data_IF_072817567394
#
_entry.id   IF_072817567394
#
_cell.length_a   1.000
_cell.length_b   1.000
_cell.length_c   1.000
_cell.angle_alpha   90.00
_cell.angle_beta   90.00
_cell.angle_gamma   90.00
#
_symmetry.space_group_name_H-M   'P 1'
#
loop_
_entity.id
_entity.type
_entity.pdbx_description
1 polymer ?
#
# COMPACT_ATOMS: atom_id res chain seq x y z
N UNK A 1 -28.75 33.95 3.95
CA UNK A 1 -27.37 34.73 4.03
C UNK A 1 -26.86 33.29 3.73
N UNK A 2 -25.72 32.91 2.19
CA UNK A 2 -25.25 32.49 2.68
C UNK A 2 -24.26 32.84 2.90
N UNK A 3 -23.32 31.88 4.17
CA UNK A 3 -22.30 31.69 4.66
C UNK A 3 -21.41 30.96 4.30
N UNK A 4 -20.35 31.94 3.75
CA UNK A 4 -19.18 31.24 2.92
C UNK A 4 -18.03 30.31 3.78
N UNK A 5 -18.15 28.95 4.22
CA UNK A 5 -17.34 28.26 4.78
C UNK A 5 -15.99 28.58 4.03
N UNK A 6 -15.05 29.21 4.78
CA UNK A 6 -13.80 29.58 5.02
C UNK A 6 -13.22 28.05 5.47
N UNK A 7 -11.80 27.51 4.42
CA UNK A 7 -11.31 26.84 4.95
C UNK A 7 -10.66 26.56 5.89
N UNK A 8 -11.02 25.28 6.44
CA UNK A 8 -9.56 24.97 7.95
C UNK A 8 -7.75 25.29 7.64
N UNK A 9 -7.73 25.56 8.73
CA UNK A 9 -5.71 25.95 8.34
C UNK A 9 -4.98 25.23 8.71
N UNK A 10 -5.93 23.72 9.03
CA UNK A 10 -4.76 22.57 9.15
C UNK A 10 -4.39 21.57 7.94
N UNK A 11 -5.39 21.82 6.76
CA UNK A 11 -5.24 21.21 5.48
C UNK A 11 -3.96 22.07 5.26
N UNK A 12 -3.53 23.30 4.92
CA UNK A 12 -2.82 24.08 4.80
C UNK A 12 -1.25 23.63 5.08
N UNK A 13 -0.99 23.40 6.01
CA UNK A 13 0.57 23.10 6.65
C UNK A 13 0.50 21.95 6.04
N UNK A 14 -0.40 20.39 5.85
CA UNK A 14 0.04 19.69 5.13
C UNK A 14 0.48 19.36 3.65
N UNK A 15 -0.24 19.99 3.42
CA UNK A 15 0.35 20.73 2.19
C UNK A 15 1.53 21.13 1.61
N UNK A 16 1.97 22.26 2.49
CA UNK A 16 3.08 22.69 2.26
C UNK A 16 4.17 21.82 2.71
N UNK A 17 3.81 20.83 3.13
CA UNK A 17 5.19 19.79 3.82
C UNK A 17 5.19 19.14 2.67
N UNK A 18 4.49 18.75 1.98
CA UNK A 18 4.35 17.62 1.10
C UNK A 18 4.90 18.40 -0.17
N UNK A 19 4.45 19.38 -0.54
CA UNK A 19 5.25 20.20 -1.50
C UNK A 19 6.97 20.32 -1.46
N UNK A 20 6.96 20.85 -0.18
CA UNK A 20 8.57 21.22 0.33
C UNK A 20 9.38 19.84 0.14
N UNK A 21 8.59 18.47 0.15
CA UNK A 21 9.46 17.34 0.62
C UNK A 21 9.49 16.93 -1.38
N UNK A 22 8.58 17.47 -2.07
CA UNK A 22 8.38 17.03 -3.89
C UNK A 22 9.53 17.66 -4.19
N UNK A 23 9.58 19.17 -3.62
CA UNK A 23 11.02 19.69 -4.49
C UNK A 23 12.18 19.69 -3.90
N UNK A 24 12.32 19.28 -2.31
CA UNK A 24 13.38 18.33 -1.91
C UNK A 24 14.00 17.05 -3.01
N UNK A 25 13.15 16.38 -2.86
CA UNK A 25 13.35 15.20 -3.87
C UNK A 25 14.06 15.04 -5.08
N UNK A 26 13.13 16.64 -6.00
CA UNK A 26 13.33 16.83 -7.39
C UNK A 26 14.88 17.38 -7.24
N UNK A 27 15.12 18.44 -6.17
CA UNK A 27 16.45 19.37 -6.46
C UNK A 27 17.53 17.75 -6.05
N UNK A 28 17.11 16.87 -5.26
CA UNK A 28 18.18 15.97 -5.54
C UNK A 28 18.30 14.84 -6.65
N UNK A 29 17.34 15.20 -7.17
CA UNK A 29 17.33 14.00 -8.87
C UNK A 29 18.20 15.11 -9.76
N UNK A 30 17.75 16.48 -9.60
CA UNK A 30 18.35 17.43 -10.49
C UNK A 30 19.95 17.60 -10.18
N UNK A 31 20.70 17.50 -9.17
CA UNK A 31 21.92 17.46 -8.26
C UNK A 31 22.72 15.76 -9.15
N UNK A 32 21.66 14.97 -9.22
CA UNK A 32 22.55 13.28 -9.75
C UNK A 32 22.64 13.36 -11.29
N UNK A 33 21.66 14.03 -11.70
CA UNK A 33 21.84 14.32 -13.41
C UNK A 33 22.78 15.41 -13.44
N UNK A 34 22.73 16.65 -12.88
CA UNK A 34 24.16 17.30 -13.35
C UNK A 34 25.27 16.36 -13.22
N UNK A 35 25.37 15.97 -11.69
CA UNK A 35 26.74 15.44 -11.54
C UNK A 35 27.36 13.66 -12.74
N UNK A 36 26.55 13.04 -12.93
CA UNK A 36 26.14 12.02 -14.25
C UNK A 36 26.48 12.73 -15.30
N UNK A 37 25.88 13.90 -15.68
CA UNK A 37 26.37 14.45 -16.91
C UNK A 37 27.89 14.85 -16.98
N UNK A 38 28.34 15.58 -15.94
CA UNK A 38 29.65 15.67 -15.55
C UNK A 38 30.54 14.69 -15.34
N UNK A 39 30.16 13.25 -15.23
CA UNK A 39 31.31 12.30 -14.76
C UNK A 39 31.28 12.17 -16.37
N UNK A 40 30.16 12.00 -17.06
CA UNK A 40 30.40 11.42 -18.44
C UNK A 40 31.01 12.49 -19.27
N UNK A 41 31.38 13.59 -19.51
CA UNK A 41 31.82 14.83 -19.63
C UNK A 41 33.42 14.30 -19.76
N UNK A 42 33.45 13.96 -18.13
CA UNK A 42 35.16 13.94 -17.75
C UNK A 42 35.31 12.68 -18.72
N UNK A 43 34.60 11.51 -18.23
CA UNK A 43 35.05 10.55 -18.94
C UNK A 43 35.35 10.83 -20.38
N UNK A 44 34.31 10.88 -21.15
CA UNK A 44 34.65 11.55 -22.94
C UNK A 44 35.81 12.64 -22.57
N UNK A 45 36.40 13.18 -21.82
CA UNK A 45 37.73 14.51 -22.28
C UNK A 45 39.05 12.94 -22.15
N UNK A 46 38.47 12.47 -21.06
CA UNK A 46 39.82 11.85 -21.06
C UNK A 46 39.76 10.27 -21.71
N UNK A 47 38.81 10.05 -22.79
CA UNK A 47 39.22 9.21 -23.37
C UNK A 47 39.69 9.36 -25.17
N UNK A 48 40.39 10.97 -25.30
CA UNK A 48 41.04 10.93 -26.25
C UNK A 48 40.87 10.34 -27.30
N UNK A 49 39.91 11.40 -29.06
CA UNK A 49 39.44 11.25 -30.21
C UNK A 49 39.60 9.76 -30.97
N UNK A 50 38.46 9.78 -31.18
CA UNK A 50 38.06 8.55 -31.64
C UNK A 50 36.43 8.93 -32.77
N UNK A 51 36.85 9.79 -34.02
CA UNK A 51 35.42 9.07 -34.56
C UNK A 51 34.53 10.18 -34.90
N UNK A 52 33.83 11.33 -35.90
CA UNK A 52 32.82 12.23 -35.70
C UNK A 52 31.73 12.09 -35.30
N UNK A 53 31.43 10.37 -34.97
CA UNK A 53 30.06 10.31 -34.73
C UNK A 53 29.81 9.58 -33.31
N UNK A 54 30.94 9.82 -32.46
CA UNK A 54 30.85 10.14 -31.12
C UNK A 54 30.53 11.31 -30.39
N UNK A 55 31.21 12.37 -30.97
CA UNK A 55 30.82 13.75 -30.99
C UNK A 55 29.43 14.04 -31.23
N UNK A 56 28.37 13.76 -31.77
CA UNK A 56 27.36 13.89 -32.50
C UNK A 56 26.37 13.32 -30.99
N UNK A 57 26.39 12.42 -30.75
CA UNK A 57 25.86 11.28 -29.74
C UNK A 57 25.97 12.02 -28.35
N UNK A 58 27.53 12.21 -28.11
CA UNK A 58 27.55 13.32 -26.84
C UNK A 58 27.14 14.60 -26.86
N UNK A 59 27.29 15.62 -27.87
CA UNK A 59 26.79 16.25 -27.67
C UNK A 59 24.55 16.65 -27.86
N UNK A 60 24.14 15.73 -28.56
CA UNK A 60 22.71 15.20 -28.25
C UNK A 60 22.14 14.80 -27.02
N UNK A 61 22.84 14.04 -26.20
CA UNK A 61 23.03 13.51 -25.17
C UNK A 61 22.99 14.89 -24.08
N UNK A 62 24.40 15.82 -24.52
CA UNK A 62 24.38 16.83 -23.69
C UNK A 62 23.52 17.90 -23.71
N UNK A 63 22.72 18.01 -25.10
CA UNK A 63 21.62 18.76 -25.38
C UNK A 63 19.58 18.43 -24.52
N UNK A 64 19.51 17.06 -24.73
CA UNK A 64 18.79 16.34 -24.19
C UNK A 64 19.17 15.95 -22.48
N UNK A 65 20.29 15.76 -22.15
CA UNK A 65 20.34 16.27 -20.28
C UNK A 65 19.84 17.59 -19.98
N UNK A 66 20.58 19.13 -20.85
CA UNK A 66 19.95 20.09 -20.66
C UNK A 66 18.63 20.49 -20.48
N UNK A 67 17.97 19.55 -21.44
CA UNK A 67 16.58 20.42 -21.81
C UNK A 67 15.87 19.73 -20.50
N UNK A 68 16.32 18.31 -19.98
CA UNK A 68 15.76 17.50 -18.67
C UNK A 68 16.13 18.28 -17.54
N UNK A 69 16.96 19.12 -17.52
CA UNK A 69 17.75 19.87 -16.30
C UNK A 69 16.67 21.15 -16.14
N UNK A 70 16.47 21.59 -17.63
CA UNK A 70 15.67 23.09 -18.03
C UNK A 70 14.42 22.61 -17.14
N UNK A 71 13.50 21.67 -17.61
CA UNK A 71 12.49 21.18 -17.23
C UNK A 71 11.93 21.20 -16.05
N UNK A 72 13.00 20.22 -15.02
CA UNK A 72 13.03 20.16 -13.72
C UNK A 72 13.13 21.41 -13.26
N UNK A 73 13.95 22.02 -13.72
CA UNK A 73 14.93 23.44 -13.03
C UNK A 73 12.81 24.59 -13.22
N UNK A 74 12.06 24.60 -14.27
CA UNK A 74 10.83 24.70 -14.07
C UNK A 74 9.98 24.48 -13.51
N UNK A 75 9.87 23.37 -13.14
CA UNK A 75 9.01 22.35 -12.47
C UNK A 75 8.94 23.07 -10.95
N UNK A 76 10.67 22.85 -10.67
CA UNK A 76 11.06 23.35 -9.00
C UNK A 76 10.82 25.05 -9.07
N UNK A 77 10.70 26.03 -9.65
CA UNK A 77 10.42 27.07 -10.39
C UNK A 77 8.49 27.74 -9.65
N UNK A 78 7.77 26.72 -10.10
CA UNK A 78 6.58 26.29 -10.08
C UNK A 78 6.12 26.48 -8.63
N UNK A 79 6.72 24.94 -8.38
CA UNK A 79 6.49 24.68 -7.06
C UNK A 79 7.05 25.85 -5.40
N UNK A 80 8.21 26.26 -6.06
CA UNK A 80 8.35 27.30 -5.35
C UNK A 80 7.91 28.64 -5.07
N UNK A 81 6.75 28.93 -6.25
CA UNK A 81 6.34 30.09 -6.66
C UNK A 81 5.02 29.79 -5.77
N UNK A 82 4.25 28.71 -5.73
CA UNK A 82 3.20 27.79 -5.29
C UNK A 82 3.18 28.10 -3.85
N UNK A 83 4.54 27.18 -2.90
CA UNK A 83 5.00 27.17 -1.81
C UNK A 83 5.07 28.76 -1.20
N UNK A 84 5.32 29.77 -1.99
CA UNK A 84 5.71 31.29 -1.55
C UNK A 84 4.27 31.99 -1.54
N UNK A 85 3.22 31.57 -2.45
CA UNK A 85 2.03 32.41 -2.33
C UNK A 85 1.30 31.80 -1.26
N UNK A 86 0.98 30.43 -1.36
CA UNK A 86 0.20 29.84 -0.01
C UNK A 86 0.94 30.25 1.19
N UNK A 87 2.19 30.31 1.57
CA UNK A 87 2.89 30.54 2.93
C UNK A 87 2.31 32.25 3.29
N UNK A 88 2.34 33.34 2.52
CA UNK A 88 1.71 34.48 2.05
C UNK A 88 0.32 35.17 2.17
N UNK A 89 -0.27 33.68 1.86
CA UNK A 89 -2.12 33.80 1.72
C UNK A 89 -2.38 33.33 3.09
N UNK A 90 -1.24 32.23 4.34
CA UNK A 90 -1.74 31.68 5.56
C UNK A 90 -1.07 32.71 6.32
N UNK A 91 -0.23 33.59 6.07
CA UNK A 91 0.52 34.69 7.48
C UNK A 91 -1.05 36.07 6.94
N UNK A 92 -1.64 36.14 5.44
CA UNK A 92 -2.78 37.59 5.82
C UNK A 92 -3.84 36.89 6.63
N UNK A 93 -4.17 35.09 6.75
CA UNK A 93 -5.19 34.57 7.17
C UNK A 93 -4.67 35.02 8.89
N UNK A 94 -3.46 34.74 9.26
CA UNK A 94 -3.27 34.43 10.66
C UNK A 94 -3.74 35.79 11.46
N UNK A 95 -3.62 36.84 10.43
CA UNK A 95 -3.43 38.70 10.76
C UNK A 95 -4.58 38.91 10.98
N UNK A 96 -5.65 37.91 10.19
CA UNK A 96 -7.05 38.80 9.97
C UNK A 96 -7.57 37.36 11.18
N UNK A 97 -7.08 36.76 11.10
CA UNK A 97 -7.61 35.96 12.40
C UNK A 97 -7.44 36.06 13.78
N UNK A 98 -6.31 36.84 13.87
CA UNK A 98 -5.80 37.70 15.52
C UNK A 98 -6.94 38.96 15.89
N UNK A 99 -7.03 39.50 14.48
CA UNK A 99 -7.98 40.80 14.54
C UNK A 99 -9.52 40.37 15.24
N UNK A 100 -10.02 39.09 14.99
CA UNK A 100 -11.34 38.97 15.09
C UNK A 100 -11.50 38.05 16.52
N UNK A 101 -10.37 37.50 17.13
CA UNK A 101 -10.39 36.70 18.64
C UNK A 101 -10.34 38.05 19.55
N UNK A 102 -9.97 38.98 19.70
CA UNK A 102 -10.31 39.71 20.79
C UNK A 102 -11.96 40.72 20.47
N UNK A 103 -12.52 40.43 20.00
CA UNK A 103 -14.02 40.40 19.85
C UNK A 103 -15.28 39.54 21.16
N UNK A 104 -14.66 38.90 21.36
CA UNK A 104 -15.54 37.83 22.07
C UNK A 104 -14.90 36.38 23.03
N UNK A 105 -15.34 37.41 24.67
CA UNK A 105 -15.22 36.49 25.48
C UNK A 105 -16.94 37.04 26.30
N UNK A 106 -17.66 35.66 26.75
CA UNK A 106 -18.47 35.39 27.15
C UNK A 106 -20.20 34.47 26.91
N UNK A 107 -20.26 33.43 28.41
CA UNK A 107 -21.25 32.65 28.36
C UNK A 107 -20.99 31.09 28.53
N UNK A 108 -21.77 30.54 29.52
CA UNK A 108 -21.47 28.86 29.89
C UNK A 108 -22.24 28.01 29.62
N UNK A 109 -21.96 26.84 30.17
CA UNK A 109 -22.01 25.63 29.47
C UNK A 109 -23.75 24.69 30.04
N UNK A 110 -24.51 24.33 29.67
CA UNK A 110 -26.30 23.89 30.37
C UNK A 110 -26.03 22.33 30.42
N UNK A 111 -26.23 21.41 31.13
CA UNK A 111 -26.43 20.80 31.39
C UNK A 111 -27.84 19.77 31.26
N UNK A 112 -27.63 19.44 29.92
CA UNK A 112 -28.70 18.41 29.09
C UNK A 112 -28.00 17.37 28.10
N UNK A 113 -26.90 17.16 27.99
CA UNK A 113 -26.39 16.30 26.82
C UNK A 113 -26.35 14.88 27.29
N UNK A 114 -27.14 14.45 26.98
CA UNK A 114 -27.82 12.97 27.41
C UNK A 114 -27.48 12.67 26.06
N UNK A 115 -26.32 11.74 25.37
CA UNK A 115 -26.67 11.41 23.94
C UNK A 115 -26.96 9.95 23.84
N UNK A 116 -28.23 9.21 23.19
CA UNK A 116 -28.47 7.98 23.20
C UNK A 116 -27.18 7.91 21.53
N UNK A 117 -27.49 6.40 21.45
CA UNK A 117 -26.29 5.75 20.67
C UNK A 117 -26.90 6.07 19.31
N UNK A 118 -26.24 6.86 18.50
CA UNK A 118 -26.57 7.18 17.10
C UNK A 118 -25.73 6.51 15.85
N UNK A 119 -26.53 6.19 15.14
CA UNK A 119 -25.68 5.46 13.51
C UNK A 119 -24.63 7.20 13.22
N UNK A 120 -23.35 6.07 12.96
CA UNK A 120 -22.14 6.16 12.41
C UNK A 120 -22.47 6.47 10.97
N UNK A 121 -22.41 8.22 10.96
CA UNK A 121 -22.20 8.93 9.58
C UNK A 121 -20.62 8.87 9.46
N UNK A 122 -20.09 8.47 8.18
CA UNK A 122 -18.85 8.74 8.51
C UNK A 122 -18.43 10.55 7.70
N UNK A 123 -17.39 11.18 8.40
CA UNK A 123 -17.24 12.45 7.62
C UNK A 123 -16.89 12.74 6.34
N UNK A 124 -17.94 13.38 5.75
CA UNK A 124 -18.32 13.58 4.33
C UNK A 124 -17.31 14.87 4.09
N UNK A 125 -16.11 14.59 3.79
CA UNK A 125 -14.71 15.19 3.14
C UNK A 125 -15.20 14.75 1.64
N UNK A 126 -15.47 16.03 0.46
CA UNK A 126 -15.67 15.76 -0.53
C UNK A 126 -14.26 14.80 -1.79
N UNK A 127 -14.40 13.83 -1.60
CA UNK A 127 -13.38 13.25 -2.29
C UNK A 127 -11.94 13.74 -3.52
N UNK A 128 -11.28 13.99 -3.03
CA UNK A 128 -10.32 14.48 -3.88
C UNK A 128 -10.40 14.58 -5.77
N UNK A 129 -11.06 15.40 -6.58
CA UNK A 129 -11.36 14.91 -7.76
C UNK A 129 -9.72 13.95 -8.33
N UNK A 130 -8.76 14.04 -8.08
CA UNK A 130 -7.45 13.12 -8.28
C UNK A 130 -7.50 11.82 -8.12
N UNK A 131 -8.60 11.61 -6.68
CA UNK A 131 -8.94 10.22 -6.24
C UNK A 131 -9.72 10.06 -7.15
N UNK A 132 -10.97 10.05 -7.46
CA UNK A 132 -11.96 9.90 -8.55
C UNK A 132 -11.40 9.53 -9.72
N UNK A 133 -10.69 10.05 -10.43
CA UNK A 133 -10.21 9.77 -11.67
C UNK A 133 -8.99 8.56 -11.22
N UNK A 134 -8.64 8.45 -10.32
CA UNK A 134 -7.13 7.43 -10.22
C UNK A 134 -8.07 6.27 -10.10
N UNK A 135 -7.19 4.96 -9.88
CA UNK A 135 -7.97 3.71 -9.86
C UNK A 135 -8.58 3.49 -8.74
N UNK A 136 -8.12 3.63 -7.66
CA UNK A 136 -8.52 4.11 -6.03
C UNK A 136 -10.14 4.81 -6.40
N UNK A 137 -10.19 5.83 -6.56
CA UNK A 137 -11.49 6.54 -6.42
C UNK A 137 -12.39 5.44 -8.01
N UNK A 138 -11.99 5.31 -8.82
CA UNK A 138 -12.73 4.40 -9.19
C UNK A 138 -13.31 3.12 -8.59
N UNK A 139 -12.56 2.15 -8.01
CA UNK A 139 -12.70 1.11 -7.46
C UNK A 139 -13.54 1.53 -5.53
N UNK A 140 -13.87 2.60 -5.27
CA UNK A 140 -13.97 3.11 -3.44
C UNK A 140 -15.05 4.33 -3.94
N UNK A 141 -15.38 4.87 -5.19
CA UNK A 141 -16.78 5.74 -5.19
C UNK A 141 -17.76 5.12 -4.91
N UNK A 142 -18.44 6.04 -3.54
CA UNK A 142 -20.06 5.89 -2.90
C UNK A 142 -20.61 5.71 -4.17
N UNK A 143 -21.59 4.92 -4.57
CA UNK A 143 -22.60 4.88 -5.74
C UNK A 143 -21.85 4.18 -7.00
N UNK A 144 -20.88 3.50 -7.10
CA UNK A 144 -20.88 2.80 -8.11
C UNK A 144 -20.64 1.31 -7.84
N UNK A 145 -20.44 0.65 -8.41
CA UNK A 145 -20.37 -1.09 -8.36
C UNK A 145 -19.27 -1.52 -7.24
N UNK A 146 -20.21 -2.41 -6.07
CA UNK A 146 -19.05 -2.93 -5.44
C UNK A 146 -18.08 -3.86 -5.25
N UNK A 147 -16.76 -2.87 -5.57
CA UNK A 147 -15.37 -4.00 -5.70
C UNK A 147 -15.33 -5.14 -4.86
N UNK A 148 -15.64 -6.49 -5.41
CA UNK A 148 -15.36 -7.51 -4.80
C UNK A 148 -13.93 -7.70 -4.75
N UNK A 149 -12.94 -7.80 -3.98
CA UNK A 149 -11.79 -7.84 -4.10
C UNK A 149 -11.18 -9.36 -3.51
N UNK A 150 -10.19 -10.11 -4.35
CA UNK A 150 -10.10 -11.11 -3.56
C UNK A 150 -8.41 -9.72 -3.42
N UNK A 151 -8.16 -9.24 -1.87
CA UNK A 151 -7.42 -9.00 -1.08
C UNK A 151 -5.99 -9.68 -0.92
N UNK A 152 -5.88 -10.72 -1.42
CA UNK A 152 -4.42 -11.32 -1.50
C UNK A 152 -4.21 -12.74 -1.79
N UNK A 153 -3.08 -12.62 -3.38
CA UNK A 153 -3.12 -13.92 -3.93
C UNK A 153 -1.77 -13.96 -4.14
N UNK A 154 -1.17 -14.77 -2.77
CA UNK A 154 0.42 -14.88 -2.84
C UNK A 154 0.90 -15.78 -4.07
N UNK A 155 1.06 -15.36 -5.12
CA UNK A 155 1.84 -16.63 -5.76
C UNK A 155 2.80 -17.19 -5.46
N UNK A 156 3.62 -18.01 -5.52
CA UNK A 156 4.70 -19.00 -5.36
C UNK A 156 5.66 -19.44 -6.48
N UNK A 157 5.08 -19.61 -7.84
CA UNK A 157 5.29 -19.64 -8.86
C UNK A 157 4.75 -18.97 -10.32
N UNK A 158 5.36 -19.22 -11.82
CA UNK A 158 4.63 -18.48 -12.98
C UNK A 158 3.59 -19.21 -13.15
N UNK A 159 4.07 -20.86 -12.40
CA UNK A 159 2.67 -21.80 -12.92
C UNK A 159 1.34 -21.60 -12.39
N UNK A 160 1.64 -21.11 -10.85
CA UNK A 160 0.25 -21.13 -9.98
C UNK A 160 -0.48 -19.60 -10.30
N UNK A 161 0.33 -18.61 -10.80
CA UNK A 161 -0.30 -17.45 -11.31
C UNK A 161 -1.33 -17.46 -12.69
N UNK A 162 -0.64 -18.64 -13.87
CA UNK A 162 -0.80 -18.45 -14.62
C UNK A 162 -2.07 -19.58 -14.48
N UNK A 163 -2.37 -20.41 -13.56
CA UNK A 163 -3.48 -21.36 -13.51
C UNK A 163 -4.64 -20.38 -13.25
N UNK A 164 -4.28 -19.34 -12.28
CA UNK A 164 -4.92 -18.76 -10.98
C UNK A 164 -5.90 -17.66 -11.93
N UNK A 165 -4.93 -17.02 -13.13
CA UNK A 165 -4.96 -16.25 -14.47
C UNK A 165 -6.62 -17.24 -15.59
N UNK A 166 -6.10 -17.82 -15.64
CA UNK A 166 -6.62 -18.82 -16.57
C UNK A 166 -8.17 -19.30 -15.77
N UNK A 167 -8.04 -19.78 -14.52
CA UNK A 167 -9.12 -20.19 -13.96
C UNK A 167 -10.02 -19.07 -13.70
N UNK A 168 -9.92 -17.61 -13.10
CA UNK A 168 -10.57 -16.16 -13.48
C UNK A 168 -11.23 -16.24 -14.91
N UNK A 169 -10.65 -16.58 -15.79
CA UNK A 169 -11.08 -15.76 -17.21
C UNK A 169 -12.26 -17.09 -17.96
N UNK A 170 -11.99 -18.40 -17.21
CA UNK A 170 -13.36 -19.13 -17.37
C UNK A 170 -14.63 -19.18 -16.64
N UNK A 171 -14.38 -18.24 -15.46
CA UNK A 171 -15.88 -17.66 -15.00
C UNK A 171 -16.33 -16.85 -15.09
N UNK A 172 -18.00 -17.51 -15.74
CA UNK A 172 -19.13 -16.94 -16.35
C UNK A 172 -19.36 -15.68 -16.17
N UNK A 173 -19.10 -15.63 -14.05
CA UNK A 173 -19.24 -14.59 -13.80
C UNK A 173 -18.55 -14.23 -12.11
N UNK A 174 -17.40 -13.80 -12.50
CA UNK A 174 -16.40 -13.40 -11.61
C UNK A 174 -16.41 -13.03 -10.25
N UNK A 175 -16.58 -14.00 -9.37
CA UNK A 175 -17.37 -13.10 -7.75
C UNK A 175 -16.60 -11.72 -7.27
N UNK A 176 -15.22 -12.06 -7.97
CA UNK A 176 -14.68 -10.97 -7.59
C UNK A 176 -13.76 -9.91 -8.92
N UNK A 177 -13.77 -8.54 -8.62
CA UNK A 177 -13.80 -7.79 -9.48
C UNK A 177 -12.19 -6.78 -9.34
N UNK A 178 -11.89 -7.22 -8.82
CA UNK A 178 -10.18 -6.92 -8.39
C UNK A 178 -8.89 -8.18 -7.89
N UNK A 179 -8.10 -8.14 -8.25
CA UNK A 179 -7.03 -9.45 -7.44
C UNK A 179 -5.93 -8.75 -7.00
N UNK A 180 -5.37 -8.87 -5.44
CA UNK A 180 -4.18 -7.83 -5.21
C UNK A 180 -3.23 -9.50 -5.16
N UNK A 181 -2.32 -9.55 -6.31
CA UNK A 181 -1.25 -10.74 -6.56
C UNK A 181 -0.34 -9.97 -5.34
N UNK A 182 0.22 -11.10 -4.65
CA UNK A 182 1.52 -10.77 -4.02
C UNK A 182 2.52 -11.53 -4.48
N UNK A 183 4.15 -11.19 -4.47
CA UNK A 183 4.76 -12.05 -4.72
C UNK A 183 6.35 -11.73 -3.62
N UNK A 184 6.78 -12.66 -3.01
CA UNK A 184 8.41 -12.53 -2.46
C UNK A 184 9.50 -12.98 -3.81
N UNK A 185 9.86 -11.78 -4.50
CA UNK A 185 11.29 -11.92 -4.72
C UNK A 185 12.52 -12.67 -3.83
N UNK A 186 13.33 -13.42 -4.53
CA UNK A 186 13.98 -14.21 -3.56
C UNK A 186 15.43 -13.31 -3.66
N UNK A 187 15.68 -12.58 -4.98
CA UNK A 187 16.53 -11.01 -5.26
C UNK A 187 15.96 -10.30 -6.05
N UNK A 188 16.86 -8.64 -5.70
CA UNK A 188 16.81 -7.58 -5.88
C UNK A 188 16.77 -7.09 -7.07
N UNK A 189 16.55 -8.46 -8.51
CA UNK A 189 17.21 -8.29 -9.84
C UNK A 189 15.64 -9.01 -10.56
N UNK A 190 15.59 -8.88 -12.03
CA UNK A 190 14.88 -9.51 -12.67
C UNK A 190 14.66 -11.21 -12.72
N UNK A 191 13.97 -11.93 -12.43
CA UNK A 191 13.60 -13.33 -12.44
C UNK A 191 12.12 -13.43 -13.28
N UNK A 192 12.46 -14.83 -13.88
CA UNK A 192 11.21 -15.42 -14.57
C UNK A 192 9.47 -15.13 -13.93
N UNK A 193 9.65 -15.41 -12.36
CA UNK A 193 8.67 -15.09 -11.60
C UNK A 193 8.13 -13.61 -11.43
N UNK A 194 9.18 -12.83 -11.35
CA UNK A 194 8.88 -11.72 -10.87
C UNK A 194 8.39 -11.06 -12.80
N UNK A 195 9.27 -11.57 -13.36
CA UNK A 195 8.77 -11.24 -14.75
C UNK A 195 7.24 -11.32 -15.32
N UNK A 196 6.88 -12.76 -14.90
CA UNK A 196 5.72 -12.95 -15.76
C UNK A 196 4.12 -12.37 -14.30
N UNK A 197 4.88 -12.08 -12.98
CA UNK A 197 4.32 -10.88 -12.23
C UNK A 197 3.99 -9.86 -12.50
N UNK A 198 4.89 -9.05 -13.35
CA UNK A 198 5.06 -7.94 -13.98
C UNK A 198 4.02 -7.96 -15.12
N UNK A 199 4.22 -8.58 -16.09
CA UNK A 199 3.50 -9.26 -17.19
C UNK A 199 1.80 -9.23 -16.67
N UNK A 200 1.44 -9.77 -15.70
CA UNK A 200 0.34 -10.32 -15.49
C UNK A 200 -0.48 -9.03 -14.90
N UNK A 201 0.21 -8.34 -14.28
CA UNK A 201 -0.04 -7.15 -13.77
C UNK A 201 -0.35 -5.99 -15.01
N UNK A 202 0.93 -6.08 -15.96
CA UNK A 202 0.09 -5.17 -17.39
C UNK A 202 -0.68 -5.65 -17.96
N UNK A 203 -1.20 -6.73 -18.37
CA UNK A 203 -2.12 -7.42 -18.99
C UNK A 203 -3.64 -7.55 -18.54
N UNK A 204 -3.60 -7.66 -16.95
CA UNK A 204 -4.94 -8.06 -16.82
C UNK A 204 -5.49 -6.75 -15.27
N UNK A 205 -6.17 -5.78 -16.02
CA UNK A 205 -6.42 -4.70 -16.08
C UNK A 205 -6.92 -4.67 -14.13
N UNK A 206 -7.84 -5.67 -13.95
CA UNK A 206 -8.12 -6.10 -12.35
C UNK A 206 -6.92 -6.34 -11.35
N UNK A 207 -5.79 -6.24 -11.88
CA UNK A 207 -4.75 -6.95 -11.14
C UNK A 207 -4.07 -5.82 -10.22
N UNK A 208 -4.01 -5.49 -8.94
CA UNK A 208 -3.18 -5.21 -8.54
C UNK A 208 -1.71 -5.80 -7.67
N UNK A 209 -0.32 -4.93 -7.71
CA UNK A 209 0.78 -6.01 -6.90
C UNK A 209 1.09 -5.67 -5.65
N UNK A 210 1.35 -6.89 -4.72
CA UNK A 210 1.92 -6.83 -3.55
C UNK A 210 3.33 -7.31 -3.91
N UNK A 211 4.65 -6.08 -3.70
CA UNK A 211 5.98 -7.25 -3.36
C UNK A 211 6.48 -6.15 -2.47
N UNK A 212 7.32 -7.60 -1.49
CA UNK A 212 8.10 -7.32 -1.00
C UNK A 212 8.93 -8.74 -0.87
N UNK A 213 10.27 -8.56 -0.06
CA UNK A 213 11.42 -9.43 0.25
C UNK A 213 11.02 -10.06 1.45
N UNK A 214 10.57 -11.05 1.75
CA UNK A 214 10.39 -12.17 3.14
C UNK A 214 11.08 -12.57 3.88
N UNK A 215 10.78 -13.09 5.04
CA UNK A 215 11.82 -13.36 5.86
C UNK A 215 12.92 -14.88 5.52
N UNK A 216 12.62 -15.26 4.48
CA UNK A 216 13.30 -16.28 4.18
C UNK A 216 14.44 -15.87 2.72
N UNK A 217 13.85 -14.62 2.26
CA UNK A 217 15.10 -14.03 1.73
C UNK A 217 15.91 -12.82 2.06
N UNK A 218 16.52 -13.06 2.98
CA UNK A 218 17.89 -12.14 3.16
C UNK A 218 18.76 -11.57 2.49
N UNK A 219 18.08 -9.80 1.84
CA UNK A 219 19.09 -9.58 1.14
C UNK A 219 20.12 -8.68 1.85
N UNK A 220 21.37 -9.00 1.61
CA UNK A 220 22.72 -8.59 2.31
C UNK A 220 23.14 -7.10 2.04
N UNK A 221 22.53 -6.73 0.96
CA UNK A 221 22.45 -5.25 1.05
C UNK A 221 21.24 -4.77 1.06
N UNK A 222 20.92 -3.40 1.89
CA UNK A 222 19.64 -2.88 2.29
C UNK A 222 19.54 -1.64 1.26
N UNK A 223 21.07 -1.34 0.47
CA UNK A 223 20.46 -0.57 -0.56
C UNK A 223 20.00 -0.81 -1.86
N UNK A 224 19.97 -2.67 -1.97
CA UNK A 224 19.59 -2.92 -3.03
C UNK A 224 17.77 -3.42 -2.85
N UNK A 225 17.68 -3.82 -1.77
CA UNK A 225 16.37 -3.59 -1.48
C UNK A 225 15.15 -2.52 -1.49
N UNK A 226 15.80 -1.18 -1.14
CA UNK A 226 15.55 0.44 -1.37
C UNK A 226 15.08 0.40 -2.83
N UNK A 227 16.49 0.64 -3.32
CA UNK A 227 16.92 0.68 -5.12
C UNK A 227 15.64 -0.05 -5.63
N UNK A 228 15.44 -1.27 -5.79
CA UNK A 228 14.78 -2.30 -6.07
C UNK A 228 13.33 -1.74 -5.78
N UNK A 229 12.72 -1.40 -4.91
CA UNK A 229 11.57 -1.69 -4.25
C UNK A 229 11.25 0.20 -4.82
N UNK A 230 12.03 0.91 -4.71
CA UNK A 230 11.38 2.35 -5.17
C UNK A 230 11.54 2.37 -6.35
N UNK A 231 12.87 1.63 -7.12
CA UNK A 231 12.12 1.71 -8.74
C UNK A 231 10.86 1.19 -9.09
N UNK A 232 10.66 -0.50 -8.51
CA UNK A 232 9.42 -0.76 -9.16
C UNK A 232 7.75 -0.10 -8.46
N UNK A 233 8.26 0.48 -7.35
CA UNK A 233 6.88 1.16 -7.61
C UNK A 233 6.92 2.35 -8.54
N UNK A 234 7.74 3.01 -8.45
CA UNK A 234 7.84 4.28 -9.41
C UNK A 234 7.54 3.52 -10.50
N UNK A 235 8.13 2.92 -11.30
CA UNK A 235 7.65 2.30 -12.77
C UNK A 235 6.36 1.96 -13.10
N UNK A 236 5.85 1.01 -11.93
CA UNK A 236 4.77 0.40 -11.77
C UNK A 236 3.82 1.02 -10.93
N UNK A 237 2.54 1.69 -11.63
CA UNK A 237 1.32 2.50 -10.78
C UNK A 237 0.12 1.38 -10.45
N UNK A 238 0.60 -0.26 -10.79
CA UNK A 238 -0.18 -0.97 -10.10
C UNK A 238 0.30 -1.78 -9.18
N UNK A 239 1.61 -1.50 -8.22
CA UNK A 239 2.28 -1.63 -7.56
C UNK A 239 0.95 -1.01 -5.96
N UNK A 240 0.50 -1.59 -4.84
CA UNK A 240 -0.38 -1.21 -4.42
C UNK A 240 -0.45 -1.37 -3.04
N UNK A 241 1.16 -2.19 -2.35
CA UNK A 241 0.95 -2.58 -1.26
C UNK A 241 2.30 -2.93 -1.26
N UNK A 242 3.29 -2.99 -0.14
CA UNK A 242 4.22 -3.54 0.63
C UNK A 242 3.75 -4.94 1.03
N UNK A 243 4.77 -6.06 0.21
CA UNK A 243 4.61 -7.35 1.30
C UNK A 243 4.36 -8.77 0.05
N UNK A 244 4.52 -10.09 1.02
CA UNK A 244 4.77 -10.09 2.25
C UNK A 244 5.78 -9.58 2.97
N UNK A 245 6.08 -9.11 4.26
CA UNK A 245 7.49 -8.50 4.79
C UNK A 245 7.26 -9.35 6.32
N UNK A 246 8.01 -9.39 6.68
CA UNK A 246 7.94 -10.02 8.74
C UNK A 246 9.02 -10.79 8.73
N UNK A 247 8.64 -12.04 9.91
CA UNK A 247 9.96 -12.98 10.30
C UNK A 247 9.68 -14.42 10.30
N UNK A 248 10.23 -15.20 10.10
CA UNK A 248 9.95 -16.71 10.32
C UNK A 248 11.35 -17.30 10.77
N UNK A 249 10.69 -17.67 12.49
CA UNK A 249 11.99 -18.64 13.75
C UNK A 249 11.64 -19.47 12.95
N UNK A 250 10.68 -20.42 12.28
CA UNK A 250 10.90 -21.46 12.16
C UNK A 250 11.80 -21.99 10.82
N UNK A 251 12.07 -21.31 10.33
CA UNK A 251 13.57 -21.78 8.86
C UNK A 251 14.74 -21.16 8.91
N UNK A 252 14.77 -20.26 9.82
CA UNK A 252 16.14 -19.93 10.18
C UNK A 252 16.35 -19.16 11.90
N UNK A 253 15.95 -19.43 13.10
CA UNK A 253 16.46 -18.32 13.88
C UNK A 253 17.15 -17.86 14.27
N UNK A 254 18.64 -18.27 13.56
CA UNK A 254 19.99 -17.07 13.62
C UNK A 254 19.68 -16.15 12.59
N UNK A 255 18.73 -16.46 11.84
CA UNK A 255 18.31 -14.78 10.71
C UNK A 255 17.99 -13.96 11.48
N UNK A 256 17.20 -14.20 12.49
CA UNK A 256 15.91 -13.27 13.23
C UNK A 256 16.26 -11.78 13.26
N UNK A 257 17.49 -11.13 13.54
CA UNK A 257 18.22 -10.09 13.62
C UNK A 257 17.96 -9.24 12.13
N UNK A 258 18.90 -10.20 11.71
CA UNK A 258 18.49 -9.23 9.89
C UNK A 258 17.29 -9.43 9.31
N UNK A 259 16.69 -10.78 9.54
CA UNK A 259 14.76 -10.20 9.49
C UNK A 259 14.06 -9.10 9.80
N UNK A 260 14.91 -8.54 11.45
CA UNK A 260 14.11 -7.66 12.14
C UNK A 260 14.77 -6.17 11.34
N UNK A 261 15.93 -6.39 10.78
CA UNK A 261 16.67 -5.25 10.07
C UNK A 261 16.05 -4.86 8.47
N UNK A 262 15.85 -6.24 8.04
CA UNK A 262 14.77 -6.07 6.64
C UNK A 262 13.38 -5.85 6.56
N UNK A 263 13.11 -6.03 7.54
CA UNK A 263 11.54 -5.56 7.97
C UNK A 263 11.48 -4.36 8.74
N UNK A 264 12.32 -3.54 8.97
CA UNK A 264 12.49 -2.00 9.30
C UNK A 264 12.81 -1.06 7.99
N UNK A 265 13.57 -1.74 7.89
CA UNK A 265 13.81 -0.64 6.18
C UNK A 265 12.09 -0.92 5.28
N UNK A 266 11.52 -1.86 5.08
CA UNK A 266 10.77 -1.88 4.08
C UNK A 266 9.05 -1.35 4.76
N UNK A 267 9.29 -1.32 6.35
CA UNK A 267 8.15 -0.72 6.85
C UNK A 267 8.65 1.10 6.52
N UNK A 268 9.92 1.35 6.91
CA UNK A 268 10.15 2.32 6.32
C UNK A 268 9.49 3.44 4.58
N UNK A 269 10.26 2.11 3.43
CA UNK A 269 9.63 2.37 2.20
C UNK A 269 8.26 2.16 2.13
N UNK A 270 7.53 1.38 2.87
CA UNK A 270 5.89 1.45 2.96
C UNK A 270 5.34 2.87 3.68
N UNK A 271 6.03 3.17 4.82
CA UNK A 271 5.87 4.99 5.25
C UNK A 271 6.06 6.02 4.20
N UNK A 272 6.93 5.75 3.07
CA UNK A 272 7.02 6.84 2.51
C UNK A 272 6.16 7.11 0.96
N UNK A 273 6.20 5.75 0.71
CA UNK A 273 5.30 5.55 -0.24
C UNK A 273 3.96 5.93 0.27
N UNK A 274 3.61 5.94 1.38
CA UNK A 274 2.11 5.79 1.47
C UNK A 274 1.62 4.35 1.80
N UNK A 275 2.24 3.22 1.82
CA UNK A 275 1.53 1.79 1.09
C UNK A 275 1.13 1.19 2.27
N UNK A 276 -0.29 0.63 2.17
CA UNK A 276 -0.15 -0.55 3.11
C UNK A 276 0.29 -1.47 3.23
N UNK A 277 0.92 -2.94 4.65
CA UNK A 277 1.86 -3.40 4.29
C UNK A 277 1.39 -4.61 4.98
N UNK A 278 2.08 -5.90 4.13
CA UNK A 278 1.29 -7.02 4.44
C UNK A 278 2.55 -7.78 5.21
N UNK A 279 2.01 -8.26 6.42
CA UNK A 279 2.85 -8.95 7.62
C UNK A 279 2.69 -10.26 7.73
N UNK A 280 3.74 -10.65 7.58
CA UNK A 280 4.25 -12.44 7.65
C UNK A 280 4.29 -12.87 9.01
N UNK A 281 3.88 -13.82 10.09
CA UNK A 281 4.57 -14.32 11.42
C UNK A 281 4.40 -15.46 11.02
N UNK A 282 5.61 -16.06 11.53
CA UNK A 282 5.71 -18.13 11.61
C UNK A 282 6.78 -17.62 12.91
N UNK A 283 6.09 -18.39 13.67
CA UNK A 283 6.13 -18.83 15.33
C UNK A 283 7.36 -17.58 15.81
N UNK A 284 7.21 -16.22 15.14
CA UNK A 284 7.73 -15.58 15.72
C UNK A 284 7.46 -14.04 16.55
N UNK A 285 6.04 -14.44 16.76
CA UNK A 285 4.57 -13.34 17.37
C UNK A 285 5.53 -12.66 18.48
N UNK A 286 6.16 -12.78 19.36
CA UNK A 286 6.68 -12.23 20.34
C UNK A 286 7.80 -10.73 19.41
N UNK A 287 8.83 -11.22 18.75
CA UNK A 287 9.60 -10.93 18.40
C UNK A 287 8.93 -9.90 16.95
N UNK A 288 8.01 -10.41 16.59
CA UNK A 288 7.19 -9.12 15.31
C UNK A 288 6.44 -8.53 16.32
N UNK A 289 6.09 -8.75 16.64
CA UNK A 289 5.25 -8.00 17.81
C UNK A 289 6.43 -6.49 18.59
N UNK A 290 7.37 -6.87 18.86
CA UNK A 290 8.74 -6.30 19.66
C UNK A 290 9.31 -5.30 18.39
N UNK A 291 9.31 -5.73 17.36
CA UNK A 291 9.83 -5.19 16.59
C UNK A 291 8.80 -4.35 15.48
N UNK A 292 8.02 -4.62 15.13
CA UNK A 292 6.62 -3.56 14.74
C UNK A 292 6.48 -2.59 15.74
N UNK A 293 6.61 -2.48 17.19
CA UNK A 293 6.56 -1.36 18.35
C UNK A 293 7.54 -0.75 18.11
N UNK A 294 9.16 -1.38 17.59
CA UNK A 294 10.24 -0.19 17.89
C UNK A 294 10.36 0.00 16.39
N UNK A 295 9.39 0.01 15.65
CA UNK A 295 9.79 0.56 14.01
C UNK A 295 10.15 1.84 13.88
N UNK A 296 11.12 2.83 12.98
CA UNK A 296 10.89 3.82 13.40
C UNK A 296 10.11 5.01 12.40
N UNK A 297 9.58 3.89 11.27
CA UNK A 297 8.81 4.67 10.46
C UNK A 297 7.41 3.20 10.85
N UNK A 298 5.98 4.07 10.74
CA UNK A 298 5.41 3.03 10.31
C UNK A 298 4.25 3.35 8.91
N UNK A 299 3.64 2.50 8.53
CA UNK A 299 3.15 2.37 7.03
C UNK A 299 1.80 3.03 7.59
N UNK A 300 0.66 3.43 6.63
CA UNK A 300 -0.92 4.07 6.99
C UNK A 300 -1.42 2.66 7.62
N UNK A 301 -1.44 1.40 7.13
CA UNK A 301 -2.07 0.37 7.46
C UNK A 301 -1.46 -1.35 7.50
N UNK A 302 -1.66 -2.05 8.44
CA UNK A 302 -1.12 -3.13 8.09
C UNK A 302 -1.95 -4.59 8.35
N UNK A 303 -1.63 -5.57 7.46
CA UNK A 303 -2.58 -6.65 7.23
C UNK A 303 -1.64 -7.59 7.64
N UNK A 304 -2.31 -8.87 8.64
CA UNK A 304 -1.98 -9.81 9.16
C UNK A 304 -2.48 -10.99 8.00
N UNK A 305 -1.18 -11.57 7.42
CA UNK A 305 -1.35 -12.88 5.86
C UNK A 305 -1.71 -13.74 6.47
N UNK A 306 -1.48 -14.44 7.59
CA UNK A 306 -1.94 -15.70 7.89
C UNK A 306 -2.80 -15.87 8.84
N UNK A 307 -3.30 -17.49 8.82
CA UNK A 307 -4.45 -17.83 9.69
C UNK A 307 -3.96 -17.32 11.24
N UNK A 308 -5.11 -17.02 11.99
CA UNK A 308 -4.81 -16.54 13.55
C UNK A 308 -5.21 -17.73 14.04
N UNK A 309 -4.10 -18.45 15.03
CA UNK A 309 -4.47 -19.54 15.67
C UNK A 309 -4.27 -19.15 17.31
N UNK A 310 -3.11 -18.28 17.70
CA UNK A 310 -2.99 -18.14 18.71
C UNK A 310 -3.79 -16.64 19.71
N UNK A 311 -3.72 -17.11 20.97
CA UNK A 311 -4.20 -15.72 21.61
C UNK A 311 -2.88 -14.63 21.36
N UNK A 312 -1.31 -14.70 21.35
CA UNK A 312 -0.60 -14.09 21.59
C UNK A 312 -0.84 -13.41 20.00
N UNK A 313 -0.97 -13.81 18.63
CA UNK A 313 -1.66 -13.48 17.50
C UNK A 313 -2.18 -12.59 17.31
N UNK A 314 -3.94 -13.06 18.24
CA UNK A 314 -4.66 -11.93 18.17
C UNK A 314 -4.47 -10.70 19.22
N UNK A 315 -3.79 -10.60 19.99
CA UNK A 315 -3.31 -9.69 20.85
C UNK A 315 -2.47 -8.69 20.24
N UNK A 316 -1.26 -9.78 19.06
CA UNK A 316 -0.59 -8.46 18.75
C UNK A 316 -1.52 -7.90 17.31
N UNK A 317 -2.03 -8.66 16.71
CA UNK A 317 -3.16 -8.31 15.19
C UNK A 317 -4.09 -6.63 15.51
N UNK A 318 -4.28 -6.79 17.23
CA UNK A 318 -5.34 -5.94 17.62
C UNK A 318 -3.91 -4.57 18.29
N UNK A 319 -3.51 -5.04 19.28
CA UNK A 319 -2.41 -3.73 19.54
C UNK A 319 -1.89 -3.09 18.43
N UNK A 320 -1.48 -3.54 16.96
CA UNK A 320 -1.36 -2.66 15.85
C UNK A 320 -1.96 -2.62 15.18
N UNK A 321 -3.68 -2.75 15.54
CA UNK A 321 -4.78 -2.53 14.33
C UNK A 321 -4.63 -2.74 13.12
N UNK A 322 -4.37 -3.97 12.71
CA UNK A 322 -3.93 -5.16 11.93
C UNK A 322 -5.42 -5.20 10.99
N UNK A 323 -5.57 -5.19 9.62
CA UNK A 323 -6.63 -5.96 9.16
C UNK A 323 -6.10 -7.13 9.08
N UNK A 324 -6.99 -8.01 9.24
CA UNK A 324 -6.90 -9.91 9.05
C UNK A 324 -7.16 -10.33 7.40
N UNK A 325 -6.43 -11.19 6.65
CA UNK A 325 -6.97 -11.51 6.05
C UNK A 325 -7.86 -13.16 6.14
N UNK A 326 -9.23 -13.30 6.18
CA UNK A 326 -9.82 -14.59 5.75
C UNK A 326 -9.38 -15.46 4.31
N UNK A 327 -8.70 -16.65 4.52
CA UNK A 327 -8.38 -17.23 3.74
C UNK A 327 -9.00 -18.65 3.64
N UNK A 328 -7.77 -19.25 2.38
CA UNK A 328 -8.90 -20.49 2.29
C UNK A 328 -8.77 -21.36 3.08
N UNK A 329 -7.85 -21.83 4.01
CA UNK A 329 -8.10 -22.34 5.33
C UNK A 329 -8.94 -22.12 6.15
N UNK A 330 -9.61 -20.81 6.33
CA UNK A 330 -10.87 -21.05 6.92
C UNK A 330 -11.96 -21.43 6.44
N UNK A 331 -12.36 -21.95 5.39
CA UNK A 331 -13.17 -23.35 4.97
C UNK A 331 -12.74 -25.01 5.42
N UNK A 332 -11.82 -25.27 6.04
CA UNK A 332 -10.95 -26.26 5.90
C UNK A 332 -11.45 -26.76 7.85
N UNK A 333 -11.58 -28.16 7.83
CA UNK A 333 -12.39 -28.57 9.29
C UNK A 333 -11.78 -28.13 10.22
N UNK A 334 -10.45 -28.61 10.25
CA UNK A 334 -9.50 -28.50 11.09
C UNK A 334 -9.33 -27.03 11.82
N UNK A 335 -9.48 -26.04 10.88
CA UNK A 335 -9.31 -24.63 11.33
C UNK A 335 -10.13 -24.16 12.25
N UNK A 336 -10.63 -24.81 12.71
CA UNK A 336 -11.93 -24.16 14.44
C UNK A 336 -10.98 -23.23 14.98
N UNK A 337 -10.01 -23.16 15.52
CA UNK A 337 -9.29 -22.19 16.25
C UNK A 337 -9.59 -20.53 15.46
N UNK A 338 -8.87 -20.55 13.92
CA UNK A 338 -8.74 -19.84 13.20
C UNK A 338 -10.18 -18.94 13.05
N UNK A 339 -11.20 -20.01 12.88
CA UNK A 339 -12.68 -19.47 12.93
C UNK A 339 -13.19 -18.43 13.74
N UNK A 340 -13.03 -19.21 15.25
CA UNK A 340 -13.40 -18.59 16.21
C UNK A 340 -12.68 -17.62 17.17
N UNK A 341 -11.77 -17.54 16.42
CA UNK A 341 -10.73 -15.88 16.59
C UNK A 341 -11.10 -15.14 16.14
N UNK A 342 -11.53 -14.99 14.39
CA UNK A 342 -11.81 -14.00 13.31
C UNK A 342 -13.12 -13.87 14.06
N UNK A 343 -14.40 -14.30 13.85
CA UNK A 343 -15.36 -13.98 14.12
C UNK A 343 -15.65 -13.76 15.64
N UNK A 344 -15.06 -13.87 16.70
CA UNK A 344 -15.16 -13.85 18.49
C UNK A 344 -14.24 -12.29 18.55
N UNK A 345 -13.20 -12.39 18.35
CA UNK A 345 -12.07 -12.04 18.83
C UNK A 345 -11.96 -10.50 18.01
N UNK A 346 -11.47 -10.35 16.53
CA UNK A 346 -11.71 -9.23 15.47
C UNK A 346 -12.71 -8.92 15.09
N UNK A 347 -12.51 -7.38 15.19
CA UNK A 347 -13.29 -6.50 14.58
C UNK A 347 -13.80 -6.62 13.10
N UNK A 348 -15.10 -6.69 12.83
CA UNK A 348 -15.51 -7.08 11.24
C UNK A 348 -15.14 -5.85 10.70
N UNK A 349 -14.79 -4.64 10.83
CA UNK A 349 -14.23 -3.60 9.99
C UNK A 349 -12.62 -3.70 9.51
N UNK A 350 -11.90 -5.36 10.16
CA UNK A 350 -10.80 -5.58 9.93
C UNK A 350 -10.69 -6.72 9.07
N UNK A 351 -11.93 -7.53 8.64
CA UNK A 351 -11.68 -8.51 8.12
C UNK A 351 -11.77 -8.55 6.81
N UNK A 352 -11.09 -8.66 5.58
CA UNK A 352 -10.49 -8.96 4.45
C UNK A 352 -10.74 -10.23 3.58
N UNK A 353 -11.82 -10.09 2.48
CA UNK A 353 -11.21 -11.62 1.41
C UNK A 353 -10.23 -12.18 1.05
N UNK A 354 -9.89 -12.80 1.37
CA UNK A 354 -8.45 -13.48 0.09
C UNK A 354 -8.56 -15.09 -0.23
N UNK A 355 -7.95 -15.38 -1.61
CA UNK A 355 -8.12 -16.89 -1.90
C UNK A 355 -6.51 -17.33 -0.97
N UNK A 356 -5.67 -16.28 -0.88
CA UNK A 356 -4.27 -16.83 0.06
C UNK A 356 -3.20 -17.44 -0.66
N UNK A 357 -2.93 -18.68 -0.18
CA UNK A 357 -1.66 -19.11 -0.77
C UNK A 357 -1.61 -19.66 -2.32
N UNK A 358 -1.32 -19.45 -3.19
CA UNK A 358 -1.08 -20.58 -4.67
C UNK A 358 -1.32 -22.01 -4.56
N UNK A 359 -0.53 -22.51 -3.62
CA UNK A 359 -0.80 -24.05 -3.07
C UNK A 359 -1.63 -24.35 -2.08
N UNK A 360 -2.34 -23.51 -1.89
CA UNK A 360 -3.54 -23.90 -0.65
C UNK A 360 -4.83 -23.25 -1.06
N UNK A 361 -5.49 -24.31 -1.69
CA UNK A 361 -6.96 -24.39 -2.25
C UNK A 361 -8.01 -24.44 -0.96
N UNK A 362 -9.19 -23.87 -1.31
CA UNK A 362 -10.25 -24.00 -0.60
C UNK A 362 -10.63 -25.82 -0.17
N UNK A 363 -11.60 -26.04 0.77
CA UNK A 363 -11.93 -27.80 1.39
C UNK A 363 -12.46 -28.27 0.43
N UNK A 364 -13.36 -27.55 -0.46
CA UNK A 364 -13.92 -28.04 -1.89
C UNK A 364 -12.50 -28.92 -3.17
N UNK A 365 -11.58 -28.17 -3.01
CA UNK A 365 -10.46 -28.50 -4.04
C UNK A 365 -9.17 -28.67 -3.32
N UNK A 366 -9.52 -29.15 -1.47
CA UNK A 366 -8.01 -29.53 -1.72
C UNK A 366 -7.18 -30.52 -1.87
N UNK A 367 -5.38 -30.16 -2.22
CA UNK A 367 -4.56 -30.70 -2.70
C UNK A 367 -4.76 -30.22 -4.29
N UNK A 368 -5.85 -29.39 -4.75
CA UNK A 368 -5.39 -28.59 -6.51
C UNK A 368 -4.41 -27.29 -5.53
N UNK A 369 -4.35 -26.53 -7.08
CA UNK A 369 -3.65 -25.28 -6.88
C UNK A 369 -4.74 -24.65 -6.44
N UNK A 370 -4.78 -23.37 -5.60
CA UNK A 370 -5.17 -22.34 -5.28
C UNK A 370 -6.00 -21.94 -6.85
N UNK A 371 -7.40 -21.13 -6.27
CA UNK A 371 -7.95 -20.00 -8.05
C UNK A 371 -8.95 -19.35 -7.20
N UNK A 372 -9.51 -18.31 -8.01
CA UNK A 372 -10.74 -17.62 -7.36
C UNK A 372 -11.77 -18.18 -6.71
N UNK A 373 -12.07 -19.50 -7.28
CA UNK A 373 -13.42 -20.04 -6.92
C UNK A 373 -12.95 -20.20 -5.08
N UNK A 374 -11.88 -20.59 -4.92
CA UNK A 374 -11.85 -20.00 -2.77
C UNK A 374 -12.60 -19.53 -2.30
N UNK A 375 -12.85 -18.17 -2.94
CA UNK A 375 -13.66 -17.05 -2.19
C UNK A 375 -14.63 -17.06 -1.71
N UNK A 376 -15.67 -17.96 -2.65
CA UNK A 376 -16.76 -18.31 -2.75
C UNK A 376 -17.09 -19.78 -2.11
N UNK A 377 -15.92 -20.27 -1.50
CA UNK A 377 -16.16 -21.28 -0.44
C UNK A 377 -16.24 -20.45 1.28
N UNK A 378 -14.99 -19.78 0.64
CA UNK A 378 -14.80 -18.83 1.57
C UNK A 378 -16.41 -18.05 2.21
N UNK A 379 -16.93 -17.47 1.24
CA UNK A 379 -18.22 -16.48 1.74
C UNK A 379 -19.09 -17.66 2.25
N UNK A 380 -19.26 -18.52 1.22
CA UNK A 380 -19.99 -19.69 1.93
C UNK A 380 -20.16 -19.98 3.71
N UNK A 381 -18.77 -20.46 3.86
CA UNK A 381 -18.55 -20.51 5.26
C UNK A 381 -18.84 -19.48 6.19
N UNK A 382 -18.24 -18.19 5.74
CA UNK A 382 -18.77 -17.48 6.72
C UNK A 382 -20.05 -16.92 6.45
N UNK A 383 -20.64 -17.12 5.56
CA UNK A 383 -22.32 -16.78 5.76
C UNK A 383 -22.93 -17.99 6.55
N UNK A 384 -22.67 -19.24 6.64
CA UNK A 384 -23.26 -20.26 7.25
C UNK A 384 -22.38 -20.24 9.01
N UNK A 385 -21.71 -19.45 9.32
CA UNK A 385 -21.51 -19.73 10.64
C UNK A 385 -21.65 -18.03 11.20
N UNK A 386 -22.43 -16.69 10.91
CA UNK A 386 -22.77 -15.81 11.26
C UNK A 386 -24.07 -15.55 10.83
N UNK A 387 -24.60 -16.29 10.40
CA UNK A 387 -26.16 -15.74 9.51
C UNK A 387 -26.62 -14.59 9.12
N UNK A 388 -25.87 -13.87 8.43
CA UNK A 388 -25.65 -12.59 8.02
C UNK A 388 -26.59 -12.71 6.65
N UNK A 389 -27.22 -11.47 5.88
CA UNK A 389 -27.30 -11.22 4.71
C UNK A 389 -26.23 -11.63 3.60
N UNK A 390 -25.68 -12.69 2.81
CA UNK A 390 -24.92 -12.58 1.92
C UNK A 390 -24.27 -11.58 1.42
N UNK A 391 -25.44 -10.16 0.75
CA UNK A 391 -24.94 -9.25 0.56
C UNK A 391 -24.74 -8.12 1.32
N UNK A 392 -25.00 -7.94 2.50
CA UNK A 392 -24.99 -7.59 3.76
C UNK A 392 -22.64 -7.49 3.64
N UNK A 393 -22.50 -8.69 4.23
CA UNK A 393 -21.70 -9.32 4.24
C UNK A 393 -20.73 -9.03 3.08
N UNK A 394 -21.03 -8.98 1.54
CA UNK A 394 -20.21 -8.70 0.58
C UNK A 394 -19.99 -7.06 0.48
N UNK A 395 -20.96 -6.39 0.95
CA UNK A 395 -20.75 -4.55 1.12
C UNK A 395 -19.93 -4.59 2.14
N UNK A 396 -19.86 -4.96 3.54
CA UNK A 396 -18.73 -5.09 4.74
C UNK A 396 -17.54 -4.82 4.45
N UNK A 397 -17.38 -6.45 3.54
CA UNK A 397 -16.06 -6.94 3.30
C UNK A 397 -15.25 -5.92 1.95
N UNK A 398 -16.40 -5.50 1.40
CA UNK A 398 -15.51 -4.23 0.28
C UNK A 398 -15.34 -3.15 0.37
N UNK A 399 -16.13 -2.70 2.02
CA UNK A 399 -16.08 -1.61 2.23
C UNK A 399 -14.53 -1.57 2.95
N UNK A 400 -14.35 -2.80 3.56
CA UNK A 400 -12.90 -2.74 4.58
C UNK A 400 -12.09 -2.61 3.88
N UNK A 401 -11.89 -3.59 2.09
CA UNK A 401 -11.06 -3.73 1.32
C UNK A 401 -11.03 -1.81 1.13
N UNK A 402 -12.02 -1.02 0.50
CA UNK A 402 -12.22 0.19 -0.06
C UNK A 402 -11.32 0.94 1.28
N UNK A 403 -11.75 1.31 2.50
CA UNK A 403 -11.05 1.85 3.74
C UNK A 403 -9.00 1.42 3.86
N UNK A 404 -8.89 0.14 3.45
CA UNK A 404 -7.39 0.04 3.26
C UNK A 404 -6.45 0.72 2.54
N UNK A 405 -7.01 1.28 1.18
CA UNK A 405 -6.69 2.07 0.65
C UNK A 405 -7.44 3.29 -0.04
N UNK A 406 -8.21 3.37 0.78
CA UNK A 406 -8.85 5.07 0.72
C UNK A 406 -8.62 6.01 1.94
N UNK A 407 -7.63 7.13 1.46
CA UNK A 407 -7.80 8.09 2.78
C UNK A 407 -8.75 9.20 1.96
#
# INVERSE_FOLDING_TARGET
MFGSKKPSPILDKAHLRQQQKQTDALNKQNRLLEKQTRLMKQNAKAAGQGGAGTHGLLSDFGKMAGAITGAIGETIGELREDIRTHTALTEAHKQQHARSQLGHMGMEINPEDIIEEGDYVPPSTPPNPLFSSSIWGRLTTPGKPLVRLDGYFHTTSEEDLANYIKALKSEVRPPYTATMVAINPATPVSTPHLESFSRALAENSQFYGIIGFGPRNIIKNQEDIDGFLTQIINDNTKIFALGPIGLDKSYAPHTLPQQVEQLHLQLAIAADFELPTFIMNINATKELDEALANAPQKPPELVYTKPLHTEDEVNMVLAHNMHVLIRAEFTWPEEEKYRENILTRIPRNRWLLASGNGLLAGEGRRGQMNTPQTLSEILKTLNQLTNHDPDDLLTQLASNAQNLFVR
#
